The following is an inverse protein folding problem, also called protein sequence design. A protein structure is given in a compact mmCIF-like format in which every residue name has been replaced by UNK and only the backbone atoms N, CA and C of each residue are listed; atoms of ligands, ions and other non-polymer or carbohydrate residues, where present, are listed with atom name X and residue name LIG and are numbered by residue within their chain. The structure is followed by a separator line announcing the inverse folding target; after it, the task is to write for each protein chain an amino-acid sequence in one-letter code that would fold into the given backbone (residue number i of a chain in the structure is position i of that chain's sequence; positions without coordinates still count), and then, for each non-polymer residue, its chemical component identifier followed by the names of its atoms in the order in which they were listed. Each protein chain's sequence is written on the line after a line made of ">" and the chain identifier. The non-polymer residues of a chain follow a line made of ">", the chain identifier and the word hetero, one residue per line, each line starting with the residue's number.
data_IF_948740523581
#
_entry.id   IF_948740523581
#
_cell.length_a   1.000
_cell.length_b   1.000
_cell.length_c   1.000
_cell.angle_alpha   90.00
_cell.angle_beta   90.00
_cell.angle_gamma   90.00
#
_symmetry.space_group_name_H-M   'P 1'
#
loop_
_entity.id
_entity.type
_entity.pdbx_description
1 polymer ?
#
# COMPACT_ATOMS: atom_id res chain seq x y z
N UNK A 1 -34.86 4.44 -0.69
CA UNK A 1 -33.80 5.82 -0.67
C UNK A 1 -32.57 4.66 -0.94
N UNK A 2 -31.91 5.01 -2.24
CA UNK A 2 -30.32 4.09 -2.54
C UNK A 2 -29.98 5.59 -1.92
N UNK A 3 -28.95 5.25 -1.06
CA UNK A 3 -27.70 6.26 -0.54
C UNK A 3 -26.91 5.76 -1.37
N UNK A 4 -26.52 6.90 -2.42
CA UNK A 4 -25.26 6.59 -2.87
C UNK A 4 -23.82 6.65 -2.30
N UNK A 5 -23.19 5.36 -2.93
CA UNK A 5 -22.07 4.76 -1.92
C UNK A 5 -21.08 6.39 -2.45
N UNK A 6 -20.85 6.98 -1.99
CA UNK A 6 -20.03 7.72 -1.88
C UNK A 6 -18.00 7.23 -1.62
N UNK A 7 -17.69 6.96 -2.85
CA UNK A 7 -16.24 6.01 -2.86
C UNK A 7 -15.47 6.84 -1.55
N UNK A 8 -15.53 5.75 -0.76
CA UNK A 8 -14.71 6.18 0.78
C UNK A 8 -13.25 6.53 0.56
N UNK A 9 -12.81 7.57 0.34
CA UNK A 9 -10.93 7.44 0.25
C UNK A 9 -10.35 6.79 0.90
N UNK A 10 -9.41 6.36 -0.06
CA UNK A 10 -8.43 5.62 0.21
C UNK A 10 -7.66 6.11 1.97
N UNK A 11 -7.42 5.41 3.08
CA UNK A 11 -6.63 5.51 4.08
C UNK A 11 -5.21 5.90 3.62
N UNK A 12 -4.63 6.83 3.75
CA UNK A 12 -2.90 7.25 3.69
C UNK A 12 -2.16 7.09 4.60
N UNK A 13 -1.44 6.59 4.43
CA UNK A 13 0.02 6.71 5.98
C UNK A 13 1.18 6.49 5.05
N UNK A 14 1.94 7.69 5.32
CA UNK A 14 2.79 8.39 4.92
C UNK A 14 4.20 7.72 5.44
N UNK A 15 5.19 7.12 4.92
CA UNK A 15 6.11 6.40 5.26
C UNK A 15 7.47 7.31 5.22
N UNK A 16 8.52 7.41 6.68
CA UNK A 16 9.43 8.35 6.58
C UNK A 16 10.53 7.56 7.19
N UNK A 17 11.69 7.74 6.25
CA UNK A 17 13.05 6.92 7.42
C UNK A 17 13.51 7.88 8.48
N UNK A 18 14.58 7.47 9.00
CA UNK A 18 15.01 7.79 10.43
C UNK A 18 15.33 9.29 10.24
N UNK A 19 15.50 9.85 9.50
CA UNK A 19 15.94 11.53 9.12
C UNK A 19 14.55 11.81 8.91
N UNK A 20 13.11 11.96 8.82
CA UNK A 20 12.17 12.25 8.41
C UNK A 20 11.95 11.97 6.96
N UNK A 21 12.94 11.85 6.09
CA UNK A 21 12.58 11.74 4.41
C UNK A 21 11.47 10.93 4.36
N UNK A 22 10.38 11.22 3.27
CA UNK A 22 9.88 10.81 3.01
C UNK A 22 10.18 9.52 2.14
N UNK A 23 10.40 8.10 2.57
CA UNK A 23 10.30 6.95 1.39
C UNK A 23 9.25 6.63 0.49
N UNK A 24 7.88 6.49 0.84
CA UNK A 24 6.77 6.38 0.42
C UNK A 24 5.57 6.50 1.04
N UNK A 25 4.67 5.86 0.65
CA UNK A 25 3.46 5.79 1.36
C UNK A 25 2.31 4.78 1.16
N UNK A 26 1.53 3.92 2.27
CA UNK A 26 0.84 3.57 1.87
C UNK A 26 -0.97 3.53 1.92
N UNK A 27 -1.31 3.12 0.65
CA UNK A 27 -2.83 3.40 1.06
C UNK A 27 -3.95 2.31 1.11
N UNK A 28 -4.39 2.28 1.75
CA UNK A 28 -5.43 1.05 1.92
C UNK A 28 -6.58 1.67 1.46
N UNK A 29 -7.37 0.51 0.43
CA UNK A 29 -8.37 0.91 -0.23
C UNK A 29 -9.61 -0.20 -0.06
N UNK A 30 -10.38 0.27 0.54
CA UNK A 30 -11.41 -0.99 1.39
C UNK A 30 -12.58 -1.50 0.31
N UNK A 31 -12.73 -0.75 -0.61
CA UNK A 31 -13.77 -1.65 -1.65
C UNK A 31 -13.09 -2.96 -2.35
N UNK A 32 -11.27 -2.58 -2.88
CA UNK A 32 -10.81 -3.91 -2.75
C UNK A 32 -10.15 -4.89 -1.84
N UNK A 33 -9.85 -4.30 -0.79
CA UNK A 33 -9.33 -4.72 0.56
C UNK A 33 -7.63 -5.35 0.61
N UNK A 34 -7.49 -3.88 -0.04
CA UNK A 34 -6.01 -4.07 -0.66
C UNK A 34 -5.41 -3.05 0.49
N UNK A 35 -3.80 -3.21 0.51
CA UNK A 35 -3.24 -1.85 0.64
C UNK A 35 -1.79 -1.64 -0.31
N UNK A 36 -1.94 -0.47 -0.93
CA UNK A 36 -0.87 -0.10 -1.92
C UNK A 36 0.49 0.21 -1.66
N UNK A 37 1.49 0.03 -1.63
CA UNK A 37 2.83 0.90 -1.71
C UNK A 37 3.17 1.56 -2.56
N UNK A 38 3.55 2.79 -2.49
CA UNK A 38 4.12 3.64 -3.48
C UNK A 38 5.03 4.21 -2.97
N UNK A 39 6.45 4.65 -3.60
CA UNK A 39 7.71 5.47 -3.36
C UNK A 39 7.36 7.01 -3.37
N UNK A 40 8.40 7.65 -3.21
CA UNK A 40 8.29 8.93 -2.68
C UNK A 40 7.93 9.51 -3.91
N UNK A 41 8.49 9.09 -5.76
CA UNK A 41 7.66 9.26 -6.32
C UNK A 41 6.49 9.14 -6.67
N UNK A 42 5.76 8.58 -6.07
CA UNK A 42 4.18 7.95 -6.18
C UNK A 42 3.94 6.48 -7.25
N UNK A 43 5.33 5.78 -7.53
CA UNK A 43 5.44 4.61 -8.45
C UNK A 43 5.04 3.29 -7.60
N UNK A 44 4.12 2.72 -7.75
CA UNK A 44 3.75 0.86 -7.46
C UNK A 44 5.08 0.52 -6.78
N UNK A 45 5.57 -0.27 -6.19
CA UNK A 45 6.06 -0.72 -5.61
C UNK A 45 5.49 -2.10 -5.03
N UNK A 46 4.33 -2.24 -4.58
CA UNK A 46 3.86 -3.44 -4.13
C UNK A 46 2.27 -3.55 -3.84
N UNK A 47 1.82 -4.53 -3.46
CA UNK A 47 0.24 -4.44 -3.09
C UNK A 47 0.36 -5.29 -1.94
N UNK A 48 -0.61 -5.58 -1.11
CA UNK A 48 -0.86 -6.59 0.10
C UNK A 48 -2.31 -6.80 0.54
N UNK A 49 -2.48 -7.95 -0.09
CA UNK A 49 -4.21 -8.21 -0.25
C UNK A 49 -4.57 -9.22 0.77
N UNK A 50 -5.51 -8.38 1.27
CA UNK A 50 -6.43 -8.82 3.40
C UNK A 50 -6.57 -9.97 2.62
N UNK A 51 -7.19 -10.31 1.50
CA UNK A 51 -8.26 -11.47 1.91
C UNK A 51 -7.65 -12.89 2.41
N UNK A 52 -6.46 -12.59 1.43
CA UNK A 52 -5.71 -13.71 1.24
C UNK A 52 -4.44 -14.29 2.27
N UNK A 53 -4.17 -12.45 2.66
CA UNK A 53 -2.91 -12.00 3.78
C UNK A 53 -1.63 -12.79 2.62
N UNK A 54 -1.24 -11.89 1.38
CA UNK A 54 -0.11 -11.84 0.58
C UNK A 54 0.28 -10.86 0.08
N UNK A 55 1.48 -10.49 0.31
CA UNK A 55 2.29 -9.23 -0.64
C UNK A 55 2.82 -9.92 -1.74
N UNK A 56 2.41 -9.07 -3.00
CA UNK A 56 3.29 -8.99 -4.16
C UNK A 56 3.87 -7.89 -4.59
N UNK A 57 4.99 -7.86 -5.15
CA UNK A 57 5.85 -6.49 -5.95
C UNK A 57 5.12 -6.07 -7.14
N UNK A 58 5.92 -5.04 -7.58
CA UNK A 58 4.86 -4.18 -8.50
C UNK A 58 4.96 -4.84 -9.89
N UNK A 59 5.46 -6.11 -10.33
CA UNK A 59 5.39 -6.76 -11.04
C UNK A 59 4.13 -7.87 -10.93
N UNK A 60 3.68 -8.03 -9.87
CA UNK A 60 2.83 -8.97 -9.20
C UNK A 60 3.42 -10.64 -8.84
N UNK A 61 4.74 -10.43 -8.57
CA UNK A 61 5.70 -11.50 -8.16
C UNK A 61 5.16 -11.59 -6.32
N UNK A 62 4.42 -12.92 -6.04
CA UNK A 62 4.55 -13.05 -4.59
C UNK A 62 5.82 -12.93 -3.29
N UNK A 63 6.32 -12.08 -3.07
CA UNK A 63 6.91 -11.44 -1.76
C UNK A 63 6.65 -12.53 -0.66
N UNK A 64 5.28 -13.02 -0.03
CA UNK A 64 5.41 -13.87 1.35
C UNK A 64 3.72 -13.76 1.60
N UNK A 65 3.70 -14.27 2.63
CA UNK A 65 2.55 -14.23 3.57
C UNK A 65 2.22 -12.96 4.59
N UNK A 66 1.77 -12.26 4.69
CA UNK A 66 1.65 -10.89 5.64
C UNK A 66 2.07 -9.79 4.88
N UNK A 67 1.81 -8.77 5.30
CA UNK A 67 1.82 -7.10 5.01
C UNK A 67 3.25 -6.92 5.03
N UNK A 68 4.16 -7.24 4.30
CA UNK A 68 5.59 -6.95 3.57
C UNK A 68 5.94 -5.68 3.04
N UNK A 69 5.05 -4.99 2.73
CA UNK A 69 5.25 -3.77 2.06
C UNK A 69 6.28 -2.58 2.42
N UNK A 70 6.37 -2.55 3.93
CA UNK A 70 6.87 -1.31 4.60
C UNK A 70 8.63 -2.35 3.92
N UNK A 71 8.84 -3.60 3.50
CA UNK A 71 9.88 -4.27 3.44
C UNK A 71 10.48 -3.27 2.11
N UNK A 72 9.35 -3.51 0.85
CA UNK A 72 9.47 -3.25 -0.27
C UNK A 72 9.84 -1.49 -0.59
N UNK A 73 9.67 -0.44 0.39
CA UNK A 73 9.71 0.85 -0.24
C UNK A 73 11.50 0.89 0.71
N UNK A 74 11.80 1.52 -0.37
CA UNK A 74 13.46 2.12 -1.22
C UNK A 74 13.91 2.62 0.81
N UNK A 75 15.45 2.01 0.97
CA UNK A 75 15.76 2.75 1.91
C UNK A 75 16.84 3.66 1.81
N UNK A 76 16.70 5.38 2.45
CA UNK A 76 17.34 6.33 2.20
C UNK A 76 18.13 6.61 3.87
#
# INVERSE_FOLDING_TARGET
>A
MDTPAYPQPAAVQIVRDRRGIIVGRLETQHNTRKTIARDARGLLVGQYDHRIDVTRDACGVLVGTGNLLPALLPRR
#
